data_IF_099196314958
#
_entry.id   IF_099196314958
#
_cell.length_a   1.000
_cell.length_b   1.000
_cell.length_c   1.000
_cell.angle_alpha   90.00
_cell.angle_beta   90.00
_cell.angle_gamma   90.00
#
_symmetry.space_group_name_H-M   'P 1'
#
loop_
_entity.id
_entity.type
_entity.pdbx_description
1 polymer ?
#
# COMPACT_ATOMS: atom_id res chain seq x y z
N UNK A 1 -5.77 -19.88 -6.68
CA UNK A 1 -4.48 -18.98 -5.87
C UNK A 1 -3.66 -18.40 -6.96
N UNK A 2 -3.70 -17.01 -6.78
CA UNK A 2 -2.96 -16.22 -7.62
C UNK A 2 -1.27 -15.87 -7.28
N UNK A 3 -0.80 -15.77 -8.12
CA UNK A 3 0.63 -14.66 -7.52
C UNK A 3 0.86 -13.91 -7.62
N UNK A 4 1.99 -13.45 -7.61
CA UNK A 4 1.99 -12.01 -7.08
C UNK A 4 1.64 -10.89 -8.33
N UNK A 5 1.76 -11.27 -9.66
CA UNK A 5 1.57 -10.72 -10.60
C UNK A 5 -0.05 -10.43 -11.38
N UNK A 6 -0.59 -11.70 -11.00
CA UNK A 6 -2.02 -12.03 -11.25
C UNK A 6 -2.95 -11.39 -9.70
N UNK A 7 -2.22 -11.42 -8.77
CA UNK A 7 -3.10 -10.61 -7.98
C UNK A 7 -3.65 -9.10 -7.99
N UNK A 8 -2.56 -8.47 -8.82
CA UNK A 8 -2.37 -7.12 -9.13
C UNK A 8 -3.33 -6.78 -10.53
N UNK A 9 -3.39 -7.73 -11.55
CA UNK A 9 -4.41 -7.99 -12.62
C UNK A 9 -5.74 -7.99 -12.11
N UNK A 10 -5.85 -8.95 -10.87
CA UNK A 10 -7.28 -9.18 -10.38
C UNK A 10 -7.76 -8.02 -9.60
N UNK A 11 -6.78 -7.01 -9.23
CA UNK A 11 -7.33 -5.70 -8.67
C UNK A 11 -7.98 -4.67 -9.58
N UNK A 12 -7.66 -4.48 -10.71
CA UNK A 12 -7.64 -4.02 -11.54
C UNK A 12 -9.41 -3.82 -11.97
N UNK A 13 -10.14 -2.80 -12.73
CA UNK A 13 -11.40 -2.52 -12.51
C UNK A 13 -12.09 -1.59 -11.15
N UNK A 14 -13.61 -1.63 -11.46
CA UNK A 14 -14.21 -0.13 -11.03
C UNK A 14 -14.39 -1.48 -9.57
N UNK A 15 -14.14 -0.53 -8.21
CA UNK A 15 -15.01 -1.29 -7.46
C UNK A 15 -15.81 -0.14 -6.26
N UNK A 16 -16.51 -0.92 -5.62
CA UNK A 16 -17.38 0.34 -4.58
C UNK A 16 -17.46 -0.06 -3.18
N UNK A 17 -16.87 0.44 -2.70
CA UNK A 17 -16.31 0.26 -1.09
C UNK A 17 -17.34 0.91 0.19
N UNK A 18 -17.54 0.20 0.85
CA UNK A 18 -18.06 0.54 2.32
C UNK A 18 -17.34 1.00 3.57
N UNK A 19 -17.00 2.02 3.75
CA UNK A 19 -15.58 2.17 4.99
C UNK A 19 -16.60 2.73 5.82
N UNK A 20 -16.15 1.68 7.41
CA UNK A 20 -16.33 2.42 8.88
C UNK A 20 -15.12 2.42 9.15
N UNK A 21 -14.73 3.90 9.54
CA UNK A 21 -14.19 4.34 10.60
C UNK A 21 -13.99 3.98 11.95
N UNK A 22 -13.61 3.66 12.72
CA UNK A 22 -13.43 3.28 14.33
C UNK A 22 -12.09 4.48 14.69
N UNK A 23 -12.66 5.86 15.63
CA UNK A 23 -11.86 6.76 16.38
C UNK A 23 -11.56 6.09 17.96
N UNK A 24 -10.62 5.13 17.83
CA UNK A 24 -10.81 4.83 19.04
C UNK A 24 -10.71 5.41 20.76
N UNK A 25 -9.60 6.48 20.02
CA UNK A 25 -9.54 7.80 21.55
C UNK A 25 -11.21 8.29 21.89
N UNK A 26 -11.74 8.98 20.66
CA UNK A 26 -12.97 9.14 20.97
C UNK A 26 -14.44 8.63 21.08
N UNK A 27 -13.98 7.58 20.52
CA UNK A 27 -15.30 6.18 20.53
C UNK A 27 -16.33 7.20 19.32
N UNK A 28 -15.75 7.60 18.06
CA UNK A 28 -16.46 7.87 17.23
C UNK A 28 -16.76 6.89 16.06
N UNK A 29 -17.42 6.70 15.44
CA UNK A 29 -17.99 5.93 13.90
C UNK A 29 -17.96 6.93 13.28
N UNK A 30 -17.58 6.64 11.90
CA UNK A 30 -17.81 7.26 10.64
C UNK A 30 -17.92 6.60 9.35
N UNK A 31 -19.19 6.62 8.46
CA UNK A 31 -19.30 5.75 7.42
C UNK A 31 -19.02 6.83 6.35
N UNK A 32 -18.84 6.24 5.16
CA UNK A 32 -17.98 6.22 4.03
C UNK A 32 -18.10 5.24 2.64
N UNK A 33 -18.92 5.93 1.57
CA UNK A 33 -18.97 5.48 0.53
C UNK A 33 -18.03 5.44 -0.61
N UNK A 34 -17.06 4.51 -0.99
CA UNK A 34 -16.18 4.81 -2.01
C UNK A 34 -16.14 4.32 -3.23
N UNK A 35 -16.29 4.90 -4.53
CA UNK A 35 -15.55 4.31 -5.43
C UNK A 35 -14.38 4.27 -6.29
N UNK A 36 -13.66 3.33 -6.40
CA UNK A 36 -12.35 2.99 -7.02
C UNK A 36 -12.31 3.30 -8.51
N UNK A 37 -11.46 3.17 -9.01
CA UNK A 37 -11.22 3.22 -10.35
C UNK A 37 -9.59 2.50 -10.51
N UNK A 38 -9.34 1.29 -10.74
CA UNK A 38 -7.90 0.87 -10.54
C UNK A 38 -7.78 0.61 -11.82
N UNK A 39 -6.21 0.92 -12.31
CA UNK A 39 -5.58 0.59 -13.51
C UNK A 39 -4.21 0.19 -13.06
N UNK A 40 -3.88 -0.98 -14.31
CA UNK A 40 -2.36 -1.27 -14.11
C UNK A 40 -1.52 0.01 -14.92
N UNK A 41 -0.25 0.00 -14.37
CA UNK A 41 0.46 1.38 -15.11
C UNK A 41 1.75 0.33 -15.54
N UNK A 42 1.78 1.83 -17.37
CA UNK A 42 2.73 1.43 -17.97
C UNK A 42 4.34 1.56 -17.76
N UNK A 43 5.53 0.75 -18.29
CA UNK A 43 6.50 1.05 -17.95
C UNK A 43 7.08 2.07 -17.53
N UNK A 44 6.93 2.99 -18.52
CA UNK A 44 7.20 4.90 -18.10
C UNK A 44 6.86 5.39 -16.98
N UNK A 45 5.42 4.80 -16.52
CA UNK A 45 5.49 5.11 -15.13
C UNK A 45 5.77 4.95 -14.04
N UNK A 46 6.33 3.61 -13.99
CA UNK A 46 7.21 2.33 -13.25
C UNK A 46 8.31 3.81 -12.89
N UNK A 47 9.01 4.12 -13.91
CA UNK A 47 10.15 4.31 -14.29
C UNK A 47 10.24 5.98 -13.19
N UNK A 48 8.91 6.66 -13.92
CA UNK A 48 8.71 7.80 -13.22
C UNK A 48 8.33 7.67 -11.55
N UNK A 49 7.84 6.87 -11.07
CA UNK A 49 7.67 6.66 -9.56
C UNK A 49 9.18 5.89 -8.95
N UNK A 50 10.16 5.19 -9.58
CA UNK A 50 11.46 5.01 -9.12
C UNK A 50 12.05 6.15 -9.48
N UNK A 51 11.98 7.25 -10.05
CA UNK A 51 12.74 8.07 -10.28
C UNK A 51 12.65 9.16 -9.33
N UNK A 52 11.34 9.51 -8.55
CA UNK A 52 11.10 10.20 -7.49
C UNK A 52 11.10 10.03 -6.40
N UNK A 53 10.90 8.54 -6.32
CA UNK A 53 11.24 7.59 -4.78
C UNK A 53 12.35 8.17 -4.03
N UNK A 54 12.17 8.60 -2.83
CA UNK A 54 13.86 8.87 -1.74
C UNK A 54 14.08 7.60 -1.73
N UNK A 55 15.40 6.55 -2.42
CA UNK A 55 15.36 5.72 -1.63
C UNK A 55 16.85 5.74 -0.95
N UNK A 56 16.94 6.40 -1.02
CA UNK A 56 18.62 6.99 -0.21
C UNK A 56 19.39 6.43 -0.96
N UNK A 57 20.34 5.60 -0.24
CA UNK A 57 21.37 4.76 -1.11
C UNK A 57 20.28 3.43 -1.13
N UNK A 58 19.99 3.23 -1.19
CA UNK A 58 18.71 1.82 -1.66
C UNK A 58 19.18 2.18 -3.42
N UNK A 59 19.14 0.86 -4.01
CA UNK A 59 19.03 1.28 -5.67
C UNK A 59 18.46 -0.40 -5.64
N UNK A 60 17.53 0.04 -6.94
CA UNK A 60 16.48 -0.81 -7.37
C UNK A 60 17.21 -0.86 -9.00
N UNK A 61 17.38 -2.45 -8.96
CA UNK A 61 17.66 -3.15 -10.11
C UNK A 61 16.46 -3.71 -11.04
N UNK A 62 15.89 -3.39 -11.43
CA UNK A 62 14.86 -4.67 -12.58
C UNK A 62 15.27 -5.38 -13.69
N UNK A 63 16.75 -5.09 -14.11
CA UNK A 63 17.29 -5.53 -15.67
C UNK A 63 16.20 -5.34 -16.55
N UNK A 64 15.93 -4.08 -16.63
CA UNK A 64 14.80 -3.81 -17.81
C UNK A 64 13.40 -4.81 -17.63
N UNK A 65 13.20 -5.37 -16.72
CA UNK A 65 12.17 -6.70 -16.77
C UNK A 65 11.26 -6.18 -15.76
N UNK A 66 10.31 -4.76 -16.36
CA UNK A 66 9.34 -3.82 -15.05
C UNK A 66 8.06 -4.80 -14.67
N UNK A 67 8.30 -6.36 -15.09
CA UNK A 67 6.74 -7.08 -14.92
C UNK A 67 6.91 -7.78 -13.57
N UNK A 68 8.42 -7.64 -13.10
CA UNK A 68 8.72 -8.29 -11.80
C UNK A 68 8.01 -7.50 -10.84
N UNK A 69 7.88 -6.02 -10.64
CA UNK A 69 7.44 -4.73 -9.97
C UNK A 69 6.25 -4.79 -10.42
N UNK A 70 4.93 -5.47 -10.37
CA UNK A 70 3.41 -4.94 -10.30
C UNK A 70 3.31 -3.52 -9.44
N UNK A 71 2.27 -2.75 -9.81
CA UNK A 71 1.02 -1.73 -9.58
C UNK A 71 0.30 -1.48 -10.03
N UNK A 72 -0.07 -0.46 -9.41
CA UNK A 72 -1.47 0.27 -10.25
C UNK A 72 -1.36 2.12 -10.08
N UNK A 73 -2.49 2.25 -10.95
CA UNK A 73 -2.65 3.98 -10.87
C UNK A 73 -4.12 3.39 -10.41
N UNK A 74 -4.65 4.39 -9.51
CA UNK A 74 -5.71 4.40 -8.39
C UNK A 74 -6.26 5.50 -8.44
N UNK A 75 -7.64 5.91 -8.79
CA UNK A 75 -8.50 6.97 -8.69
C UNK A 75 -9.81 6.47 -8.05
N UNK A 76 -10.21 7.75 -7.09
CA UNK A 76 -11.35 7.49 -5.80
C UNK A 76 -11.70 9.00 -5.36
N UNK A 77 -13.53 8.37 -5.44
CA UNK A 77 -14.07 9.31 -5.32
C UNK A 77 -14.76 9.02 -4.10
N UNK A 78 -14.26 9.79 -2.84
CA UNK A 78 -15.40 9.34 -1.43
C UNK A 78 -16.45 10.14 -0.63
N UNK A 79 -17.39 9.61 -0.47
CA UNK A 79 -18.24 10.76 0.34
C UNK A 79 -18.85 9.95 1.99
N UNK A 80 -18.46 10.90 2.59
CA UNK A 80 -18.51 10.45 4.04
C UNK A 80 -20.11 10.82 4.56
N UNK A 81 -20.96 10.08 5.70
CA UNK A 81 -21.96 9.92 6.14
C UNK A 81 -22.11 11.65 6.39
N UNK A 82 -21.39 12.44 6.74
CA UNK A 82 -21.35 14.07 6.98
C UNK A 82 -21.26 14.75 5.83
N UNK A 83 -21.38 14.16 4.63
CA UNK A 83 -21.40 14.90 3.26
C UNK A 83 -20.21 15.36 2.84
N UNK A 84 -19.31 15.13 3.25
CA UNK A 84 -18.08 15.45 2.40
C UNK A 84 -17.63 14.51 1.81
N UNK A 85 -16.79 15.32 0.94
CA UNK A 85 -16.41 14.51 -0.50
C UNK A 85 -14.82 14.98 -0.76
N UNK A 86 -13.93 13.80 -1.08
CA UNK A 86 -12.73 13.52 -1.47
C UNK A 86 -12.31 13.02 -2.22
N UNK A 87 -11.88 13.50 -3.35
CA UNK A 87 -11.16 12.86 -4.63
C UNK A 87 -9.90 12.72 -4.92
N UNK A 88 -9.59 11.83 -5.18
CA UNK A 88 -8.23 11.78 -4.89
C UNK A 88 -7.52 10.64 -6.47
N UNK A 89 -6.34 10.69 -6.74
CA UNK A 89 -5.65 9.90 -7.86
C UNK A 89 -4.16 9.66 -7.29
N UNK A 90 -3.43 8.12 -7.13
CA UNK A 90 -1.93 7.90 -7.19
C UNK A 90 -1.57 6.73 -8.13
N UNK A 91 -0.68 6.36 -7.87
CA UNK A 91 0.33 5.57 -8.53
C UNK A 91 0.85 4.51 -7.62
N UNK A 92 1.18 3.36 -7.45
CA UNK A 92 1.98 2.53 -6.71
C UNK A 92 2.73 1.62 -7.18
N UNK A 93 3.86 1.46 -6.66
CA UNK A 93 4.73 0.15 -7.63
C UNK A 93 5.27 -0.30 -6.23
N UNK A 94 5.69 -1.99 -6.42
CA UNK A 94 5.85 -3.01 -5.43
C UNK A 94 6.96 -3.78 -5.98
N UNK A 95 8.02 -3.52 -5.41
CA UNK A 95 9.23 -3.49 -5.55
C UNK A 95 9.61 -4.72 -4.71
N UNK A 96 9.68 -6.48 -4.96
CA UNK A 96 10.49 -7.27 -4.13
C UNK A 96 11.95 -7.18 -3.66
N UNK A 97 12.03 -7.33 -3.00
CA UNK A 97 13.40 -7.50 -2.16
C UNK A 97 14.32 -7.81 -2.86
N UNK A 98 14.43 -8.96 -3.45
CA UNK A 98 15.32 -9.34 -4.36
C UNK A 98 16.07 -8.61 -5.53
N UNK A 99 14.99 -7.15 -5.77
CA UNK A 99 15.31 -6.43 -6.69
C UNK A 99 15.94 -5.36 -6.34
N UNK A 100 16.09 -4.98 -4.98
CA UNK A 100 16.77 -4.01 -3.99
C UNK A 100 17.97 -4.31 -3.49
N UNK A 101 19.13 -3.88 -3.81
CA UNK A 101 20.69 -3.65 -3.31
C UNK A 101 20.47 -2.39 -2.38
N UNK A 102 21.84 -2.35 -1.09
CA UNK A 102 21.96 -1.75 -0.32
C UNK A 102 21.09 -1.28 1.10
N UNK A 103 20.03 -2.16 1.18
CA UNK A 103 18.89 -1.97 2.24
C UNK A 103 19.63 -1.55 3.71
N UNK A 104 19.67 -0.25 3.86
CA UNK A 104 20.20 -0.12 5.15
C UNK A 104 19.24 -0.98 6.15
N UNK A 105 20.08 -1.84 7.41
CA UNK A 105 19.60 -2.63 8.40
C UNK A 105 18.43 -1.88 9.41
N UNK A 106 18.51 -0.68 9.12
CA UNK A 106 17.45 -0.24 9.98
C UNK A 106 16.66 -0.76 9.88
N UNK A 107 15.97 -1.62 11.12
CA UNK A 107 14.42 -2.12 10.51
C UNK A 107 14.05 -1.89 11.82
N UNK A 108 13.20 -0.27 11.53
CA UNK A 108 11.92 -0.35 12.65
C UNK A 108 10.87 -1.08 12.63
N UNK A 109 11.03 -1.74 13.88
CA UNK A 109 10.01 -3.10 13.92
C UNK A 109 8.77 -2.80 13.57
N UNK A 110 8.37 -4.07 12.65
CA UNK A 110 7.25 -3.51 12.24
C UNK A 110 5.70 -3.50 13.26
N UNK A 111 4.69 -2.62 12.75
CA UNK A 111 3.81 -2.63 14.17
C UNK A 111 3.01 -4.14 14.43
N UNK A 112 2.08 -4.30 15.24
CA UNK A 112 1.53 -5.31 15.69
C UNK A 112 0.32 -5.71 15.03
N UNK A 113 0.08 -5.17 13.99
CA UNK A 113 -0.92 -5.25 12.81
C UNK A 113 -0.20 -5.68 11.64
N UNK A 114 0.91 -5.58 11.53
CA UNK A 114 2.11 -5.84 10.00
C UNK A 114 2.76 -7.20 10.37
N UNK A 115 2.72 -7.82 12.11
CA UNK A 115 3.17 -8.85 12.23
C UNK A 115 2.80 -10.19 11.54
N UNK A 116 3.35 -10.74 10.77
CA UNK A 116 2.58 -11.89 10.19
C UNK A 116 3.46 -13.18 10.58
N UNK A 117 2.95 -14.28 10.54
CA UNK A 117 3.33 -15.70 10.90
C UNK A 117 4.29 -15.97 9.84
N UNK A 118 5.05 -16.18 9.39
CA UNK A 118 6.30 -16.44 8.23
C UNK A 118 5.93 -18.02 8.28
N UNK A 119 4.60 -18.63 8.76
CA UNK A 119 4.52 -20.24 7.82
C UNK A 119 4.11 -19.85 6.24
N UNK A 120 4.89 -19.89 5.52
CA UNK A 120 4.74 -20.09 4.21
C UNK A 120 5.37 -19.25 3.26
N UNK A 121 4.58 -19.45 1.78
CA UNK A 121 5.56 -18.33 1.34
C UNK A 121 5.23 -16.71 1.12
N UNK A 122 5.55 -15.79 1.29
CA UNK A 122 5.67 -14.67 1.72
C UNK A 122 6.25 -13.79 0.92
N UNK A 123 6.47 -12.98 -0.16
CA UNK A 123 7.06 -12.01 -1.04
C UNK A 123 7.07 -11.06 -0.11
N UNK A 124 8.21 -9.96 0.06
CA UNK A 124 8.55 -8.84 0.77
C UNK A 124 9.17 -7.81 -0.07
N UNK A 125 8.95 -6.18 0.03
CA UNK A 125 9.76 -5.92 -0.82
C UNK A 125 9.13 -4.07 -0.16
N UNK A 126 9.26 -3.17 -1.17
CA UNK A 126 9.13 -1.50 -1.25
C UNK A 126 8.01 -1.35 -1.58
N UNK A 127 7.33 -0.48 -1.36
CA UNK A 127 6.03 -0.13 -1.46
C UNK A 127 5.96 1.30 -1.47
N UNK A 128 6.23 1.41 -2.84
CA UNK A 128 6.81 3.10 -3.64
C UNK A 128 5.57 3.68 -3.96
N UNK A 129 4.93 5.05 -4.11
CA UNK A 129 3.70 6.02 -3.95
C UNK A 129 4.31 7.07 -4.50
N UNK A 130 3.86 7.86 -6.03
CA UNK A 130 4.16 9.18 -6.12
C UNK A 130 3.02 9.73 -5.29
N UNK A 131 1.78 9.87 -4.43
CA UNK A 131 1.62 10.59 -3.34
C UNK A 131 1.38 10.14 -2.74
N UNK A 132 1.53 10.76 -0.93
CA UNK A 132 0.91 10.13 0.06
C UNK A 132 -0.79 10.87 0.52
N UNK A 133 -1.27 10.47 1.13
CA UNK A 133 -2.89 10.99 1.88
C UNK A 133 -2.77 11.90 2.85
N UNK A 134 -2.04 12.09 3.63
CA UNK A 134 -1.60 12.42 4.57
C UNK A 134 -0.37 13.47 4.42
N UNK A 135 0.21 13.20 3.65
CA UNK A 135 1.91 14.22 3.25
C UNK A 135 1.77 13.90 1.96
N UNK A 136 2.48 15.45 1.35
CA UNK A 136 2.58 15.58 0.24
C UNK A 136 4.30 15.23 -0.75
N UNK A 137 3.95 14.54 -1.79
CA UNK A 137 5.05 13.90 -2.64
C UNK A 137 5.00 12.75 -2.09
N UNK A 138 6.47 12.00 -2.47
CA UNK A 138 6.71 10.43 -2.76
C UNK A 138 6.75 9.48 -1.75
N UNK A 139 5.94 8.72 -0.95
CA UNK A 139 6.10 7.92 -0.20
C UNK A 139 6.79 6.56 -0.25
N UNK A 140 7.57 5.48 0.73
CA UNK A 140 8.57 4.95 0.61
C UNK A 140 7.82 4.10 2.01
N UNK A 141 7.21 3.20 1.88
CA UNK A 141 6.52 2.13 2.69
C UNK A 141 7.18 0.48 2.18
N UNK A 142 6.50 -0.45 3.25
CA UNK A 142 7.00 -2.04 3.21
C UNK A 142 5.77 -2.51 2.70
N UNK A 143 5.81 -3.83 1.82
CA UNK A 143 4.81 -4.35 1.27
C UNK A 143 4.94 -6.25 2.23
N UNK A 144 3.66 -6.83 2.10
CA UNK A 144 4.37 -8.30 2.14
C UNK A 144 3.04 -8.76 1.44
N UNK A 145 2.72 -10.18 0.56
CA UNK A 145 1.88 -10.80 -0.45
C UNK A 145 2.11 -12.01 0.19
N UNK A 146 1.22 -12.64 0.45
CA UNK A 146 0.58 -13.96 0.95
C UNK A 146 0.11 -14.51 -0.13
N UNK A 147 0.36 -15.28 -1.02
CA UNK A 147 -0.15 -16.17 -1.75
C UNK A 147 -1.74 -17.09 -1.44
N UNK A 148 -0.80 -17.92 -0.80
CA UNK A 148 -2.18 -18.88 -0.24
C UNK A 148 -3.37 -18.09 0.81
N UNK A 149 -2.79 -16.89 1.00
CA UNK A 149 -4.39 -15.70 2.31
C UNK A 149 -4.59 -15.23 0.97
N UNK A 150 -3.96 -14.57 -0.30
CA UNK A 150 -4.22 -14.05 -1.12
C UNK A 150 -4.67 -12.57 -0.57
N UNK A 151 -3.63 -11.76 0.16
CA UNK A 151 -3.53 -10.67 1.20
C UNK A 151 -2.40 -10.09 0.59
N UNK A 152 -2.37 -8.73 0.49
CA UNK A 152 -1.38 -7.59 0.53
C UNK A 152 -1.62 -6.85 1.56
N UNK A 153 -0.63 -6.77 2.28
CA UNK A 153 -0.49 -5.62 3.42
C UNK A 153 0.92 -4.54 3.05
N UNK A 154 0.51 -3.50 3.40
CA UNK A 154 1.28 -2.38 3.25
C UNK A 154 1.58 -1.23 4.39
N UNK A 155 3.06 -1.50 4.48
CA UNK A 155 2.88 -0.85 5.88
C UNK A 155 3.55 0.58 5.07
N UNK A 156 2.94 1.93 5.87
CA UNK A 156 3.47 2.88 5.40
C UNK A 156 4.01 4.18 6.58
N UNK A 157 4.69 4.80 6.64
CA UNK A 157 5.24 5.38 7.80
C UNK A 157 5.70 6.88 7.29
N UNK A 158 4.13 7.50 8.06
CA UNK A 158 4.14 9.04 7.87
C UNK A 158 5.08 9.81 9.18
N UNK A 159 5.19 10.80 9.05
CA UNK A 159 5.81 11.60 9.69
C UNK A 159 5.33 11.38 11.32
N UNK A 160 3.96 11.61 11.77
CA UNK A 160 2.99 11.52 12.61
C UNK A 160 2.42 10.40 12.98
N UNK A 161 2.28 9.06 12.38
CA UNK A 161 1.43 8.07 12.04
C UNK A 161 2.08 6.76 11.56
N UNK A 162 1.79 5.47 11.73
CA UNK A 162 2.22 4.25 11.33
C UNK A 162 0.96 4.00 10.50
N UNK A 163 0.41 3.42 9.05
CA UNK A 163 -0.70 2.86 8.62
C UNK A 163 -0.13 1.42 8.28
N UNK A 164 -0.84 0.58 8.82
CA UNK A 164 -1.44 -0.86 8.42
C UNK A 164 -2.43 -1.11 7.45
N UNK A 165 -2.02 -1.29 6.27
CA UNK A 165 -3.22 -1.46 5.03
C UNK A 165 -3.07 -2.94 4.63
N UNK A 166 -4.34 -3.66 4.97
CA UNK A 166 -4.46 -5.33 4.37
C UNK A 166 -5.29 -5.30 3.81
N UNK A 167 -5.18 -6.22 2.31
CA UNK A 167 -6.38 -6.06 1.36
C UNK A 167 -6.31 -7.28 1.20
N UNK A 168 -7.48 -8.13 1.01
CA UNK A 168 -7.38 -9.46 0.85
C UNK A 168 -8.59 -9.49 -0.27
N UNK A 169 -7.98 -10.19 -1.29
CA UNK A 169 -9.24 -11.18 -2.07
C UNK A 169 -10.06 -12.23 -1.53
N UNK A 170 -10.96 -12.28 -1.45
CA UNK A 170 -12.10 -13.25 -1.08
C UNK A 170 -12.74 -13.67 -2.48
N UNK A 171 -13.12 -13.54 -3.58
CA UNK A 171 -13.43 -13.93 -4.52
C UNK A 171 -13.08 -12.77 -5.48
N UNK A 172 -13.67 -13.15 -6.67
CA UNK A 172 -13.31 -11.90 -7.85
C UNK A 172 -13.56 -10.81 -7.55
N UNK A 173 -14.81 -10.77 -7.38
CA UNK A 173 -15.79 -9.35 -7.06
C UNK A 173 -15.53 -8.84 -5.41
N UNK A 174 -14.90 -9.73 -4.47
CA UNK A 174 -15.30 -9.17 -3.28
C UNK A 174 -13.67 -9.06 -3.05
N UNK A 175 -13.24 -7.64 -2.17
CA UNK A 175 -12.39 -7.62 -1.30
C UNK A 175 -11.94 -7.32 0.42
N UNK A 176 -11.98 -7.50 0.89
CA UNK A 176 -11.93 -6.89 2.52
C UNK A 176 -10.37 -6.01 2.06
N UNK A 177 -10.51 -5.06 2.82
CA UNK A 177 -9.80 -4.17 3.81
C UNK A 177 -9.78 -3.89 4.99
N UNK A 178 -8.58 -3.66 5.90
CA UNK A 178 -8.36 -3.26 6.91
C UNK A 178 -7.70 -2.46 7.19
N UNK A 179 -7.45 -1.26 7.66
CA UNK A 179 -6.76 0.45 7.85
C UNK A 179 -6.55 0.26 9.43
N UNK A 180 -5.27 -0.18 9.97
CA UNK A 180 -4.60 0.37 11.16
C UNK A 180 -3.67 1.58 11.20
N UNK A 181 -4.24 2.41 12.10
CA UNK A 181 -3.72 3.38 12.30
C UNK A 181 -3.11 4.05 13.57
N UNK A 182 -1.38 3.50 14.01
CA UNK A 182 -0.78 4.24 14.64
C UNK A 182 -0.46 5.65 14.87
N UNK A 183 -0.74 6.20 16.05
CA UNK A 183 0.05 7.14 16.10
C UNK A 183 1.82 6.68 16.46
N UNK A 184 2.88 7.88 16.10
CA UNK A 184 3.87 7.90 16.40
C UNK A 184 4.24 8.76 17.76
N UNK A 185 4.54 8.36 18.59
CA UNK A 185 5.24 9.24 19.81
C UNK A 185 6.61 10.31 19.23
N UNK A 186 6.17 11.73 19.59
CA UNK A 186 6.61 12.68 19.01
C UNK A 186 8.11 12.42 19.19
N UNK A 187 8.70 12.11 20.21
CA UNK A 187 10.40 11.78 20.49
C UNK A 187 11.22 10.59 19.72
N UNK A 188 10.45 9.90 18.43
CA UNK A 188 11.46 9.47 17.59
C UNK A 188 12.08 9.85 17.00
N UNK A 189 13.45 10.68 17.36
CA UNK A 189 14.76 10.98 16.61
C UNK A 189 14.73 10.48 15.21
N UNK A 190 14.29 10.95 13.93
CA UNK A 190 15.10 10.15 12.93
C UNK A 190 16.08 9.49 12.59
#
# INVERSE_FOLDING_TARGET
MLNFQDFFTACAGLWTTERIYHYIQDGQIERSYTEFRVTAIAPAQKQQILSISTLGEMKVDLAGNYDVAPGFAIAFDTRSETGETVSMSLKALFVPDDYVSNQSSSEIPPPVAAQIDPSGEVIKGFYLRDEGYSEAGAILGRFTYQPIRQTLEMTTYYRRSVAVDQMRLVSPNLRLRTIVTYQRPENIAQ
#
